data_IF_534144726584
#
_entry.id   IF_534144726584
#
_cell.length_a   1.000
_cell.length_b   1.000
_cell.length_c   1.000
_cell.angle_alpha   90.00
_cell.angle_beta   90.00
_cell.angle_gamma   90.00
#
_symmetry.space_group_name_H-M   'P 1'
#
loop_
_entity.id
_entity.type
_entity.pdbx_description
1 polymer ?
#
# COMPACT_ATOMS: atom_id res chain seq x y z
N UNK A 1 6.67 -4.37 -0.48
CA UNK A 1 6.01 -3.80 0.94
C UNK A 1 4.77 -5.01 0.88
N UNK A 2 4.36 -4.57 1.97
CA UNK A 2 3.18 -5.22 3.17
C UNK A 2 3.42 -4.87 4.54
N UNK A 3 1.90 -4.48 4.98
CA UNK A 3 1.95 -3.48 5.97
C UNK A 3 0.48 -4.00 6.67
N UNK A 4 0.62 -4.57 7.71
CA UNK A 4 -0.93 -4.98 8.43
C UNK A 4 -1.75 -3.75 9.36
N UNK A 5 -2.63 -3.04 9.30
CA UNK A 5 -3.00 -2.02 10.34
C UNK A 5 -3.72 -2.76 11.02
N UNK A 6 -4.26 -2.40 11.89
CA UNK A 6 -5.54 -2.95 12.73
C UNK A 6 -5.96 -2.06 13.99
N UNK A 7 -7.32 -1.83 14.01
CA UNK A 7 -8.12 -1.09 15.18
C UNK A 7 -8.79 -1.80 15.60
N UNK A 8 -9.47 -2.18 16.66
CA UNK A 8 -10.04 -3.73 17.19
C UNK A 8 -10.00 -4.55 16.70
N UNK A 9 -11.61 -4.78 16.05
CA UNK A 9 -11.55 -5.84 15.33
C UNK A 9 -11.68 -5.72 13.45
N UNK A 10 -11.13 -4.86 13.04
CA UNK A 10 -10.94 -4.25 11.94
C UNK A 10 -9.46 -4.50 11.37
N UNK A 11 -9.09 -5.16 10.66
CA UNK A 11 -7.01 -5.35 10.15
C UNK A 11 -7.47 -5.02 8.37
N UNK A 12 -6.70 -4.25 8.25
CA UNK A 12 -6.64 -4.37 6.71
C UNK A 12 -5.11 -4.28 6.23
N UNK A 13 -4.79 -4.83 5.25
CA UNK A 13 -3.26 -5.10 4.43
C UNK A 13 -3.11 -3.56 3.70
N UNK A 14 -2.16 -3.21 3.91
CA UNK A 14 -1.56 -1.83 2.54
C UNK A 14 -0.38 -2.76 1.97
N UNK A 15 -0.74 -2.87 0.64
CA UNK A 15 -0.39 -3.73 -0.17
C UNK A 15 -0.01 -5.44 0.12
N UNK A 16 0.78 -6.15 -0.68
CA UNK A 16 0.76 -7.45 -0.52
C UNK A 16 1.74 -7.94 -1.77
N UNK A 17 2.98 -7.68 -1.13
CA UNK A 17 3.93 -7.71 -2.12
C UNK A 17 4.75 -8.96 -2.07
N UNK A 18 4.63 -9.65 -0.77
CA UNK A 18 4.80 -10.76 -0.44
C UNK A 18 4.19 -12.12 -0.66
N UNK A 19 5.34 -12.81 -0.92
CA UNK A 19 4.36 -14.97 -0.99
C UNK A 19 3.37 -14.73 0.14
N UNK A 20 1.52 -15.22 -0.16
CA UNK A 20 0.64 -15.04 0.34
C UNK A 20 1.29 -16.13 1.70
N UNK A 21 2.02 -16.97 1.49
CA UNK A 21 2.00 -18.05 3.07
C UNK A 21 3.15 -16.79 3.76
N UNK A 22 4.20 -15.74 3.52
CA UNK A 22 4.95 -15.16 4.25
C UNK A 22 4.11 -14.20 4.73
N UNK A 23 2.83 -13.53 4.40
CA UNK A 23 1.88 -12.62 4.51
C UNK A 23 1.27 -13.24 5.94
N UNK A 24 0.63 -14.28 5.46
CA UNK A 24 -0.11 -15.09 6.82
C UNK A 24 0.79 -15.26 7.61
N UNK A 25 2.22 -16.00 7.83
CA UNK A 25 2.91 -16.62 8.71
C UNK A 25 3.67 -14.88 9.28
N UNK A 26 3.56 -13.67 8.81
CA UNK A 26 3.81 -12.55 9.45
C UNK A 26 2.89 -11.97 10.71
N UNK A 27 1.68 -12.33 9.63
CA UNK A 27 0.14 -11.51 10.69
C UNK A 27 -0.17 -12.67 11.69
N UNK A 28 0.29 -13.74 11.78
CA UNK A 28 0.68 -15.04 12.79
C UNK A 28 1.53 -14.65 13.96
N UNK A 29 2.49 -14.20 13.29
CA UNK A 29 4.06 -13.60 14.10
C UNK A 29 3.59 -12.86 15.05
N UNK A 30 3.01 -11.63 14.57
CA UNK A 30 2.58 -10.67 15.14
C UNK A 30 1.29 -10.45 15.97
N UNK A 31 0.62 -11.83 16.59
CA UNK A 31 -0.31 -12.20 17.44
C UNK A 31 -1.42 -11.52 16.78
N UNK A 32 -1.79 -11.32 15.38
CA UNK A 32 -3.06 -10.88 14.99
C UNK A 32 -3.89 -12.15 14.31
N UNK A 33 -5.39 -12.12 14.43
CA UNK A 33 -6.25 -12.95 14.06
C UNK A 33 -6.36 -12.77 12.35
N UNK A 34 -5.91 -13.58 11.95
CA UNK A 34 -5.91 -13.28 10.22
C UNK A 34 -7.33 -13.30 9.39
N UNK A 35 -8.23 -14.17 10.20
CA UNK A 35 -10.12 -13.41 10.36
C UNK A 35 -10.71 -12.20 10.26
N UNK A 36 -9.72 -11.74 11.06
CA UNK A 36 -9.96 -10.08 11.26
C UNK A 36 -9.87 -8.97 10.09
N UNK A 37 -9.06 -9.29 8.92
CA UNK A 37 -8.37 -8.93 7.74
C UNK A 37 -9.15 -8.95 6.84
N UNK A 38 -10.22 -7.50 6.65
CA UNK A 38 -11.40 -7.13 5.66
C UNK A 38 -11.30 -6.93 4.52
N UNK A 39 -9.50 -6.26 4.13
CA UNK A 39 -9.41 -5.77 3.00
C UNK A 39 -7.96 -5.61 2.36
N UNK A 40 -7.79 -5.65 1.16
CA UNK A 40 -6.23 -5.37 0.79
C UNK A 40 -6.16 -3.96 0.17
N UNK A 41 -5.64 -2.63 0.43
CA UNK A 41 -5.92 -1.65 -0.50
C UNK A 41 -4.05 -1.52 -0.97
N UNK A 42 -3.86 -1.46 -2.22
CA UNK A 42 -3.10 -1.05 -3.29
C UNK A 42 -2.84 0.16 -3.56
N UNK A 43 -1.48 0.17 -3.55
CA UNK A 43 -0.43 2.32 -3.36
C UNK A 43 -0.55 1.86 -4.62
N UNK A 44 0.07 0.85 -5.78
CA UNK A 44 0.47 1.20 -7.26
C UNK A 44 0.72 -0.57 -7.66
N UNK A 45 0.77 -0.97 -8.96
CA UNK A 45 1.02 -2.07 -9.52
C UNK A 45 2.49 -2.53 -9.66
N UNK A 46 3.19 -2.34 -9.13
CA UNK A 46 4.60 -2.81 -8.72
C UNK A 46 4.19 -4.58 -8.37
N UNK A 47 5.37 -5.60 -8.77
CA UNK A 47 5.18 -6.55 -8.35
C UNK A 47 5.70 -7.15 -7.13
N UNK A 48 6.55 -5.94 -6.58
CA UNK A 48 6.33 -5.97 -4.52
C UNK A 48 5.55 -5.57 -4.00
N UNK A 49 4.34 -4.62 -4.67
CA UNK A 49 2.93 -4.57 -3.92
C UNK A 49 1.85 -5.66 -3.78
N UNK A 50 2.18 -6.28 -5.29
CA UNK A 50 1.09 -6.80 -5.72
C UNK A 50 0.60 -8.73 -5.04
N UNK A 51 2.13 -8.87 -5.13
CA UNK A 51 2.48 -10.26 -5.93
C UNK A 51 1.55 -11.06 -4.78
N UNK A 52 1.06 -10.94 -3.52
CA UNK A 52 0.37 -11.87 -2.67
C UNK A 52 -1.02 -11.14 -2.72
N UNK A 53 -1.40 -10.50 -3.53
CA UNK A 53 -2.86 -9.52 -3.42
C UNK A 53 -3.97 -10.59 -3.82
N UNK A 54 -3.70 -11.42 -4.72
CA UNK A 54 -4.66 -12.16 -5.41
C UNK A 54 -5.12 -13.69 -4.51
N UNK A 55 -3.96 -13.71 -4.11
CA UNK A 55 -3.45 -14.90 -3.20
C UNK A 55 -4.85 -14.87 -1.90
N UNK A 56 -4.17 -13.93 -1.10
CA UNK A 56 -4.84 -13.24 0.03
C UNK A 56 -6.23 -12.95 -0.24
N UNK A 57 -6.85 -12.35 -1.25
CA UNK A 57 -7.83 -11.92 -1.95
C UNK A 57 -9.12 -13.63 -1.68
N UNK A 58 -8.43 -14.14 -2.68
CA UNK A 58 -8.84 -15.67 -2.46
C UNK A 58 -9.11 -16.54 -1.60
N UNK A 59 -8.16 -16.65 -0.97
CA UNK A 59 -7.81 -17.18 0.80
C UNK A 59 -8.67 -17.30 1.72
N UNK A 60 -8.98 -15.44 1.50
CA UNK A 60 -9.62 -15.19 3.21
C UNK A 60 -11.22 -14.59 2.31
N UNK A 61 -11.49 -14.11 1.31
CA UNK A 61 -12.37 -13.84 0.31
C UNK A 61 -12.67 -12.28 0.67
N UNK A 62 -11.40 -11.68 0.85
CA UNK A 62 -11.33 -10.43 0.91
C UNK A 62 -11.69 -9.39 -0.21
N UNK A 63 -11.97 -8.03 -0.04
CA UNK A 63 -12.04 -7.02 -1.61
C UNK A 63 -10.84 -6.60 -1.73
N UNK A 64 -9.92 -6.50 -3.06
CA UNK A 64 -8.69 -5.92 -3.28
C UNK A 64 -9.40 -4.10 -3.93
N UNK A 65 -9.07 -3.30 -3.01
CA UNK A 65 -9.07 -1.68 -3.24
C UNK A 65 -8.02 -1.04 -3.88
N UNK A 66 -8.30 -0.63 -5.28
CA UNK A 66 -7.50 0.14 -6.00
C UNK A 66 -7.75 1.42 -6.54
N UNK A 67 -6.95 2.19 -7.47
CA UNK A 67 -7.10 2.65 -8.56
C UNK A 67 -7.50 2.23 -9.37
N UNK A 68 -8.31 2.49 -10.92
CA UNK A 68 -8.97 2.14 -12.05
C UNK A 68 -7.53 1.97 -12.68
N UNK A 69 -6.26 2.92 -12.90
CA UNK A 69 -5.22 2.67 -13.47
C UNK A 69 -4.49 1.84 -12.45
N UNK A 70 -4.15 1.48 -11.57
CA UNK A 70 -3.26 0.37 -10.92
C UNK A 70 -4.66 -0.58 -11.02
N UNK A 71 -6.02 -1.20 -10.90
CA UNK A 71 -6.35 -1.76 -11.35
C UNK A 71 -6.22 -2.37 -13.05
N UNK A 72 -5.91 -1.31 -13.91
CA UNK A 72 -5.42 -2.04 -15.24
C UNK A 72 -3.99 -2.70 -15.28
N UNK A 73 -3.06 -1.71 -14.40
CA UNK A 73 -1.34 -2.48 -14.66
C UNK A 73 -1.53 -3.95 -13.85
N UNK A 74 -2.47 -4.58 -12.75
CA UNK A 74 -2.32 -5.23 -11.80
C UNK A 74 -3.40 -6.47 -12.32
N UNK A 75 -4.26 -6.50 -13.03
CA UNK A 75 -5.64 -7.27 -12.90
C UNK A 75 -4.75 -8.73 -13.55
N UNK A 76 -4.40 -8.75 -14.50
CA UNK A 76 -3.82 -9.75 -15.11
C UNK A 76 -2.40 -10.69 -14.38
N UNK A 77 -1.97 -9.48 -13.70
CA UNK A 77 -0.63 -10.41 -12.70
C UNK A 77 -1.19 -11.08 -11.20
N UNK A 78 -2.08 -10.91 -10.54
CA UNK A 78 -2.81 -11.33 -9.86
C UNK A 78 -3.57 -12.65 -9.58
N UNK A 79 -4.07 -12.95 -10.83
CA UNK A 79 -4.68 -13.71 -11.24
C UNK A 79 -6.66 -13.57 -10.97
N UNK A 80 -7.55 -14.47 -11.04
CA UNK A 80 -8.73 -14.03 -10.89
C UNK A 80 -9.07 -14.32 -9.81
N UNK A 81 -9.65 -12.56 -9.68
CA UNK A 81 -10.70 -12.50 -8.14
C UNK A 81 -11.95 -12.37 -8.64
N UNK A 82 -13.09 -12.42 -7.91
CA UNK A 82 -14.37 -12.29 -8.04
C UNK A 82 -14.97 -10.78 -8.07
N UNK A 83 -15.55 -10.68 -9.02
CA UNK A 83 -15.88 -9.28 -9.60
C UNK A 83 -16.14 -8.39 -8.15
N UNK A 84 -16.96 -9.02 -6.98
CA UNK A 84 -17.17 -8.13 -5.59
C UNK A 84 -16.31 -7.97 -4.85
N UNK A 85 -15.32 -8.64 -5.39
CA UNK A 85 -14.00 -8.17 -4.83
C UNK A 85 -13.02 -7.26 -5.34
N UNK A 86 -13.13 -6.94 -6.66
CA UNK A 86 -12.50 -5.93 -7.42
C UNK A 86 -13.38 -4.34 -6.83
N UNK A 87 -12.80 -3.41 -6.00
CA UNK A 87 -13.31 -2.38 -5.92
C UNK A 87 -12.73 -1.06 -6.24
N UNK A 88 -12.64 -0.51 -6.87
CA UNK A 88 -11.98 0.39 -7.82
C UNK A 88 -12.28 1.75 -7.15
N UNK A 89 -11.21 2.53 -6.35
CA UNK A 89 -11.68 3.40 -5.88
C UNK A 89 -11.39 4.89 -6.53
N UNK A 90 -11.83 5.97 -6.06
CA UNK A 90 -11.30 7.32 -6.55
C UNK A 90 -10.51 8.35 -5.24
N UNK A 91 -9.00 8.41 -5.62
CA UNK A 91 -8.24 8.93 -5.11
C UNK A 91 -8.40 10.39 -3.88
N UNK A 92 -9.37 11.03 -4.04
CA UNK A 92 -10.34 12.07 -3.36
C UNK A 92 -10.86 12.15 -2.38
N UNK A 93 -11.64 10.34 -2.35
CA UNK A 93 -12.62 9.63 -1.60
C UNK A 93 -12.23 9.08 0.25
N UNK A 94 -12.73 9.18 0.67
CA UNK A 94 -12.84 8.10 1.58
C UNK A 94 -13.54 7.04 1.99
N UNK A 95 -12.84 5.79 2.65
CA UNK A 95 -13.69 4.70 2.50
C UNK A 95 -13.92 4.05 3.78
N UNK A 96 -14.98 3.42 4.26
CA UNK A 96 -14.80 2.62 5.85
C UNK A 96 -15.21 1.36 5.20
N UNK A 97 -14.07 0.90 6.25
CA UNK A 97 -14.21 -0.85 6.81
C UNK A 97 -13.68 -0.95 8.34
N UNK A 98 -15.17 -1.14 8.93
CA UNK A 98 -15.38 -1.64 10.18
C UNK A 98 -14.90 -0.28 10.77
N UNK A 99 -14.01 -0.13 12.02
CA UNK A 99 -13.73 0.90 12.56
C UNK A 99 -12.77 1.70 11.99
N UNK A 100 -12.11 1.43 10.85
CA UNK A 100 -10.91 2.23 9.75
C UNK A 100 -11.86 3.24 9.17
N UNK A 101 -11.13 4.37 8.80
CA UNK A 101 -11.48 5.23 7.51
C UNK A 101 -9.60 5.52 6.74
N UNK A 102 -10.13 4.97 5.84
CA UNK A 102 -9.29 5.26 4.87
C UNK A 102 -9.39 5.69 3.36
N UNK A 103 -8.40 6.90 3.69
CA UNK A 103 -8.20 7.74 2.43
C UNK A 103 -6.78 7.76 1.31
N UNK A 104 -7.05 7.26 0.44
CA UNK A 104 -5.82 7.64 -0.52
C UNK A 104 -5.64 9.66 -0.81
N UNK A 105 -4.35 9.24 -0.78
CA UNK A 105 -3.75 10.53 -2.08
C UNK A 105 -2.41 10.55 -2.83
N UNK A 106 -2.51 11.03 -3.89
CA UNK A 106 -1.55 10.86 -4.63
C UNK A 106 -0.42 11.22 -4.32
N UNK A 107 0.74 10.21 -4.64
CA UNK A 107 2.38 10.30 -5.12
C UNK A 107 2.73 10.42 -5.90
N UNK A 108 3.85 11.21 -5.98
CA UNK A 108 4.74 10.86 -7.30
C UNK A 108 5.22 9.89 -7.72
N UNK A 109 5.49 8.93 -8.11
CA UNK A 109 6.30 7.99 -8.37
C UNK A 109 6.24 7.22 -9.67
N UNK A 110 7.16 6.31 -10.36
CA UNK A 110 7.42 5.84 -11.98
C UNK A 110 6.04 4.66 -11.89
N UNK A 111 5.07 4.75 -11.66
CA UNK A 111 3.53 3.83 -11.80
C UNK A 111 2.58 4.54 -12.16
N UNK A 112 1.75 4.18 -12.98
CA UNK A 112 0.36 4.58 -13.76
C UNK A 112 -0.44 5.78 -12.91
N UNK A 113 -0.17 5.42 -11.25
CA UNK A 113 -1.18 6.42 -10.37
C UNK A 113 -1.00 5.84 -9.08
N UNK A 114 0.11 5.94 -8.53
CA UNK A 114 0.59 5.76 -7.08
C UNK A 114 -0.08 6.68 -6.40
N UNK A 115 -0.42 5.93 -5.27
CA UNK A 115 -1.19 6.38 -3.93
C UNK A 115 -0.54 5.47 -2.44
N UNK A 116 -0.19 7.22 -1.79
CA UNK A 116 -0.12 6.63 0.03
C UNK A 116 -1.43 6.92 0.45
N UNK A 117 -1.65 6.42 1.93
CA UNK A 117 -2.90 6.69 2.60
C UNK A 117 -3.12 6.74 3.99
N UNK A 118 -3.60 7.99 4.06
CA UNK A 118 -4.06 8.09 5.47
C UNK A 118 -5.23 7.22 5.78
N UNK A 119 -5.11 6.65 7.12
CA UNK A 119 -5.77 5.63 7.76
C UNK A 119 -6.32 6.42 9.00
N UNK A 120 -7.43 6.58 9.18
CA UNK A 120 -8.00 7.03 10.45
C UNK A 120 -8.48 5.74 11.29
N UNK A 121 -8.80 5.58 13.18
CA UNK A 121 -9.23 4.97 14.05
C UNK A 121 -9.65 6.62 14.57
N UNK A 122 -10.92 5.93 15.54
CA UNK A 122 -11.58 7.18 16.56
C UNK A 122 -11.02 8.41 16.38
N UNK A 123 -10.05 8.79 16.87
CA UNK A 123 -9.33 9.98 16.88
C UNK A 123 -7.72 9.96 16.65
N UNK A 124 -7.08 9.23 15.59
CA UNK A 124 -5.68 8.76 15.34
C UNK A 124 -5.40 8.75 14.20
N UNK A 125 -5.03 9.80 13.89
CA UNK A 125 -4.69 9.41 12.29
C UNK A 125 -3.23 8.63 12.28
N UNK A 126 -2.73 7.40 11.41
CA UNK A 126 -1.72 6.96 10.43
C UNK A 126 -1.44 7.23 9.28
N UNK A 127 -0.16 7.71 8.81
CA UNK A 127 0.26 7.68 7.18
C UNK A 127 1.12 7.04 6.71
N UNK A 128 0.64 6.08 6.23
CA UNK A 128 1.57 5.40 4.99
C UNK A 128 1.80 5.87 3.58
N UNK A 129 3.33 6.10 3.67
CA UNK A 129 3.85 6.63 2.05
C UNK A 129 5.21 6.29 1.59
N UNK A 130 4.66 5.15 0.59
CA UNK A 130 6.32 4.58 0.36
C UNK A 130 6.32 4.59 -1.29
N UNK A 131 7.63 4.37 -1.77
CA UNK A 131 8.01 4.80 -3.30
C UNK A 131 7.82 5.63 -3.44
N UNK A 132 8.10 7.00 -2.85
CA UNK A 132 7.88 8.39 -3.24
C UNK A 132 9.09 8.96 -4.19
N UNK A 133 8.94 8.74 -5.17
CA UNK A 133 9.78 9.90 -6.20
C UNK A 133 10.63 11.72 -5.70
N UNK A 134 9.38 11.88 -5.16
CA UNK A 134 9.92 13.17 -4.43
C UNK A 134 9.17 14.14 -3.35
N UNK A 135 9.04 14.41 -2.59
CA UNK A 135 8.00 15.19 -1.91
C UNK A 135 7.57 16.17 -2.10
N UNK A 136 6.28 15.98 -2.11
CA UNK A 136 5.52 17.40 -2.97
C UNK A 136 4.36 18.07 -1.52
N UNK A 137 4.15 19.45 -1.64
CA UNK A 137 3.57 19.70 -0.94
C UNK A 137 1.87 19.01 -0.91
N UNK A 138 1.15 18.65 -1.63
CA UNK A 138 0.59 17.38 -1.36
C UNK A 138 0.43 16.50 -0.32
N UNK A 139 1.85 15.84 -0.53
CA UNK A 139 2.31 14.59 0.29
C UNK A 139 2.45 15.07 2.06
N UNK A 140 3.17 16.46 2.17
CA UNK A 140 3.54 17.10 3.37
C UNK A 140 2.26 17.35 4.05
N UNK A 141 1.13 18.04 3.44
CA UNK A 141 -0.13 17.94 3.82
C UNK A 141 -1.20 16.89 4.04
N UNK A 142 -0.97 16.26 3.53
CA UNK A 142 -1.49 14.78 4.12
C UNK A 142 -0.65 13.84 4.72
N UNK A 143 0.70 14.29 5.48
CA UNK A 143 1.21 13.91 6.10
C UNK A 143 0.96 14.41 7.85
N UNK A 144 0.97 15.85 7.57
CA UNK A 144 0.29 16.26 8.78
C UNK A 144 -0.51 15.83 9.79
N UNK A 145 -0.42 16.19 11.62
CA UNK A 145 -1.52 15.52 12.35
C UNK A 145 -1.49 14.00 12.32
N UNK A 146 -0.61 13.35 11.78
CA UNK A 146 -0.31 11.64 11.54
C UNK A 146 0.31 11.49 13.20
N UNK A 147 -0.49 10.85 14.29
CA UNK A 147 0.26 10.34 14.79
C UNK A 147 1.49 9.24 14.83
N UNK A 148 1.06 8.83 13.69
CA UNK A 148 2.56 7.64 13.07
C UNK A 148 2.46 7.71 11.48
N UNK A 149 3.66 7.85 11.48
CA UNK A 149 4.02 7.98 9.79
C UNK A 149 5.12 6.57 9.33
N UNK A 150 4.38 5.83 8.43
CA UNK A 150 5.23 4.77 7.62
C UNK A 150 5.74 5.63 6.14
N UNK A 151 7.16 6.20 6.33
CA UNK A 151 7.65 6.73 5.11
C UNK A 151 8.94 6.03 4.81
N UNK A 152 9.14 5.58 3.36
CA UNK A 152 10.02 5.41 2.99
C UNK A 152 11.44 6.24 3.10
N UNK A 153 12.51 6.19 3.04
CA UNK A 153 13.50 6.53 3.41
C UNK A 153 14.76 5.38 2.18
N UNK A 154 14.62 5.36 0.70
CA UNK A 154 15.51 4.41 -0.30
C UNK A 154 16.85 4.63 -0.17
N UNK A 155 17.43 5.67 0.04
CA UNK A 155 18.79 6.01 -0.63
C UNK A 155 19.61 7.08 0.64
N UNK A 156 20.53 6.74 0.58
CA UNK A 156 21.45 8.14 1.11
C UNK A 156 22.16 8.53 -0.14
N UNK A 157 22.23 9.74 -0.53
CA UNK A 157 22.78 10.02 -1.99
C UNK A 157 24.12 10.12 -2.14
N UNK A 158 24.67 10.45 -0.75
CA UNK A 158 26.55 10.16 -1.26
C UNK A 158 26.51 8.41 -1.28
N UNK A 159 26.06 7.69 -0.74
CA UNK A 159 26.21 5.50 -1.17
C UNK A 159 25.70 6.04 -2.40
N UNK A 160 24.26 6.62 -2.97
CA UNK A 160 24.12 6.39 -4.47
C UNK A 160 24.98 6.44 -5.33
N UNK A 161 25.30 7.62 -5.14
CA UNK A 161 26.46 8.32 -6.09
C UNK A 161 27.59 7.66 -6.00
N UNK A 162 28.03 7.04 -4.82
CA UNK A 162 29.63 6.34 -4.43
C UNK A 162 29.31 4.95 -5.34
N UNK A 163 28.16 4.23 -5.32
CA UNK A 163 27.74 2.81 -5.10
C UNK A 163 27.97 2.14 -6.66
N UNK A 164 28.28 1.25 -6.84
CA UNK A 164 28.28 0.09 -8.49
C UNK A 164 27.09 0.02 -8.86
N UNK A 165 26.55 0.65 -8.83
CA UNK A 165 24.98 0.99 -9.69
C UNK A 165 25.05 1.83 -11.08
N UNK A 166 24.51 1.09 -12.37
CA UNK A 166 24.92 2.29 -13.37
C UNK A 166 24.19 3.39 -13.14
N UNK A 167 24.71 4.45 -14.51
CA UNK A 167 24.20 5.87 -14.14
C UNK A 167 22.30 5.61 -14.49
N UNK A 168 21.75 5.04 -15.24
CA UNK A 168 20.43 4.78 -15.54
C UNK A 168 19.74 4.35 -14.41
N UNK A 169 20.68 3.33 -13.45
CA UNK A 169 19.99 2.75 -12.21
C UNK A 169 19.89 3.77 -11.20
N UNK A 170 21.16 4.60 -11.05
CA UNK A 170 21.02 5.58 -10.24
C UNK A 170 20.49 7.01 -10.43
N UNK A 171 20.06 7.39 -11.50
CA UNK A 171 18.47 7.91 -12.11
C UNK A 171 17.70 7.93 -11.75
N UNK A 172 17.24 6.02 -12.21
CA UNK A 172 15.69 5.73 -11.85
C UNK A 172 15.55 5.93 -9.94
N UNK A 173 16.76 5.50 -9.53
CA UNK A 173 16.78 5.89 -7.56
C UNK A 173 16.29 6.99 -7.14
N UNK A 174 16.57 7.89 -7.92
CA UNK A 174 16.92 9.54 -7.67
C UNK A 174 15.58 10.13 -8.02
N UNK A 175 14.80 9.59 -9.04
CA UNK A 175 13.13 10.17 -9.67
C UNK A 175 12.25 9.77 -8.50
#
# INVERSE_FOLDING_TARGET
NCHVVSYKDTGILIDAGLAGKRITSGIEQADFDIDKIQGIFITHEHSDHIKGAGIMSRKLDIPIYANFKTWCGMKDKIGNIKEENMIVFDNDKTYELGELKIRPFSIPHDSEDAVGYNIYSDKEKMSIATDIGYITDNIRNNLKGSKLVVLESNYDPNMLMMGSYTYALKKRVMS
#
